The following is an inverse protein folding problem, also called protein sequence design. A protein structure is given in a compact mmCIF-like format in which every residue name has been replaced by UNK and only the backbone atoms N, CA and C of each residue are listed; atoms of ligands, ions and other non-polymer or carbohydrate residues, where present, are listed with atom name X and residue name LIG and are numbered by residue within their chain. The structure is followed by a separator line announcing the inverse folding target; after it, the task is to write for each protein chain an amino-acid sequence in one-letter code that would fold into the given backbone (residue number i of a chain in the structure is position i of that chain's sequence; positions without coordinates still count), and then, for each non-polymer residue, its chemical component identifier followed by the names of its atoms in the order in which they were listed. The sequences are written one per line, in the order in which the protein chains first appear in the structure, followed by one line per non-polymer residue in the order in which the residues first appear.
data_IF_962295711789
#
_entry.id   IF_962295711789
#
_cell.length_a   1.000
_cell.length_b   1.000
_cell.length_c   1.000
_cell.angle_alpha   90.00
_cell.angle_beta   90.00
_cell.angle_gamma   90.00
#
_symmetry.space_group_name_H-M   'P 1'
#
loop_
_entity.id
_entity.type
_entity.pdbx_description
1 polymer ?
#
# COMPACT_ATOMS: atom_id res chain seq x y z
N UNK A 1 -10.99 6.56 19.51
CA UNK A 1 -11.08 5.46 18.82
C UNK A 1 -12.51 5.82 17.58
N UNK A 2 -11.99 5.74 16.69
CA UNK A 2 -13.17 6.39 15.54
C UNK A 2 -13.74 4.74 15.33
N UNK A 3 -14.69 4.26 15.58
CA UNK A 3 -15.33 3.32 15.18
C UNK A 3 -16.15 3.70 13.51
N UNK A 4 -15.10 3.13 12.46
CA UNK A 4 -15.62 3.48 11.46
C UNK A 4 -16.19 2.48 11.11
N UNK A 5 -16.73 1.77 11.61
CA UNK A 5 -17.39 0.41 10.98
C UNK A 5 -18.33 0.63 9.71
N UNK A 6 -17.70 0.52 8.91
CA UNK A 6 -18.95 0.49 7.96
C UNK A 6 -19.76 -0.59 8.12
N UNK A 7 -21.03 -0.60 8.23
CA UNK A 7 -21.95 -1.49 8.62
C UNK A 7 -22.35 -2.70 7.79
N UNK A 8 -21.52 -3.52 7.61
CA UNK A 8 -21.37 -4.68 5.94
C UNK A 8 -22.95 -5.01 6.43
N UNK A 9 -23.49 -5.08 7.61
CA UNK A 9 -24.78 -6.12 7.82
C UNK A 9 -25.66 -5.28 6.99
N UNK A 10 -26.01 -4.26 6.99
CA UNK A 10 -26.78 -3.73 5.72
C UNK A 10 -26.60 -3.35 4.18
N UNK A 11 -25.42 -4.40 3.79
CA UNK A 11 -24.95 -4.35 2.24
C UNK A 11 -25.49 -5.69 2.08
N UNK A 12 -26.11 -5.58 0.42
CA UNK A 12 -26.74 -6.97 -0.31
C UNK A 12 -25.42 -7.93 -0.58
N UNK A 13 -25.03 -9.04 -0.51
CA UNK A 13 -24.06 -9.86 -0.87
C UNK A 13 -23.54 -9.66 -2.47
N UNK A 14 -24.64 -9.18 -3.25
CA UNK A 14 -24.45 -8.72 -4.86
C UNK A 14 -23.27 -7.44 -4.96
N UNK A 15 -23.95 -6.42 -3.86
CA UNK A 15 -23.08 -4.94 -3.92
C UNK A 15 -21.79 -4.79 -2.66
N UNK A 16 -20.96 -6.03 -2.40
CA UNK A 16 -20.06 -6.64 -1.47
C UNK A 16 -19.27 -7.09 -2.57
N UNK A 17 -19.47 -7.97 -3.21
CA UNK A 17 -19.28 -8.97 -4.29
C UNK A 17 -18.71 -7.74 -5.44
N UNK A 18 -19.25 -6.98 -5.42
CA UNK A 18 -19.03 -5.76 -6.65
C UNK A 18 -17.74 -5.11 -6.36
N UNK A 19 -18.06 -4.31 -4.57
CA UNK A 19 -17.22 -3.61 -3.96
C UNK A 19 -15.84 -4.59 -4.29
N UNK A 20 -15.45 -5.79 -3.62
CA UNK A 20 -13.96 -6.63 -3.69
C UNK A 20 -13.73 -6.46 -5.40
N UNK A 21 -14.69 -6.95 -6.51
CA UNK A 21 -13.72 -7.15 -7.92
C UNK A 21 -13.44 -5.64 -8.34
N UNK A 22 -14.16 -4.31 -7.68
CA UNK A 22 -13.86 -3.12 -8.33
C UNK A 22 -12.31 -3.08 -7.76
N UNK A 23 -12.02 -3.59 -6.41
CA UNK A 23 -10.38 -3.51 -6.28
C UNK A 23 -9.17 -3.95 -6.98
N UNK A 24 -8.29 -3.40 -7.13
CA UNK A 24 -6.91 -3.85 -8.21
C UNK A 24 -5.83 -4.03 -7.66
N UNK A 25 -6.09 -5.13 -7.38
CA UNK A 25 -4.30 -5.91 -6.33
C UNK A 25 -3.01 -6.18 -7.73
N UNK A 26 -3.41 -5.89 -8.92
CA UNK A 26 -2.53 -5.94 -9.84
C UNK A 26 -2.18 -4.29 -9.52
N UNK A 27 -2.49 -3.38 -9.43
CA UNK A 27 -2.21 -1.83 -9.44
C UNK A 27 -0.94 -2.05 -8.07
N UNK A 28 -2.04 -2.06 -7.02
CA UNK A 28 -1.20 -2.11 -6.03
C UNK A 28 0.08 -3.17 -6.18
N UNK A 29 0.32 -4.37 -6.79
CA UNK A 29 1.23 -5.54 -6.51
C UNK A 29 2.24 -4.35 -8.01
N UNK A 30 2.11 -3.41 -8.44
CA UNK A 30 2.89 -2.75 -9.50
C UNK A 30 3.68 -1.36 -8.97
N UNK A 31 2.45 -1.07 -7.90
CA UNK A 31 3.32 -0.04 -6.99
C UNK A 31 4.06 -0.08 -5.87
N UNK A 32 3.93 -1.85 -5.34
CA UNK A 32 5.06 -2.35 -4.80
C UNK A 32 5.96 -2.73 -5.11
N UNK A 33 6.50 -3.00 -6.29
CA UNK A 33 7.30 -3.04 -7.65
C UNK A 33 8.24 -2.08 -7.64
N UNK A 34 7.48 -0.27 -7.47
CA UNK A 34 8.06 0.16 -7.87
C UNK A 34 8.52 1.14 -6.76
N UNK A 35 8.71 0.62 -5.35
CA UNK A 35 8.80 0.66 -4.18
C UNK A 35 9.71 0.10 -4.00
N UNK A 36 10.19 -1.37 -4.60
CA UNK A 36 11.62 -1.96 -4.31
C UNK A 36 12.36 -1.46 -5.44
N UNK A 37 12.34 -0.84 -6.56
CA UNK A 37 13.07 -0.54 -7.52
C UNK A 37 13.36 0.67 -6.97
N UNK A 38 12.69 1.89 -6.70
CA UNK A 38 13.61 3.01 -5.71
C UNK A 38 14.49 2.41 -4.08
N UNK A 39 13.97 1.31 -3.86
CA UNK A 39 15.05 1.03 -2.57
C UNK A 39 16.23 0.43 -3.23
N UNK A 40 16.31 -0.46 -4.00
CA UNK A 40 17.48 -0.81 -4.92
C UNK A 40 18.21 0.21 -5.05
N UNK A 41 17.82 1.31 -6.77
CA UNK A 41 18.40 2.41 -6.53
C UNK A 41 19.02 3.44 -5.25
N UNK A 42 18.47 3.67 -4.62
CA UNK A 42 18.78 4.29 -3.29
C UNK A 42 19.83 3.34 -2.41
N UNK A 43 19.97 2.48 -2.68
CA UNK A 43 20.78 1.31 -1.80
C UNK A 43 22.47 1.32 -2.61
N UNK A 44 21.79 1.13 -3.98
CA UNK A 44 23.26 1.17 -4.76
C UNK A 44 23.88 2.92 -4.90
N UNK A 45 23.53 3.92 -4.67
CA UNK A 45 24.01 5.02 -4.50
C UNK A 45 24.56 5.67 -3.10
N UNK A 46 24.03 4.73 -2.20
CA UNK A 46 24.44 4.74 -1.04
C UNK A 46 25.70 4.16 -0.50
N UNK A 47 26.14 2.55 -1.51
CA UNK A 47 27.08 1.67 -1.38
C UNK A 47 28.19 2.79 -2.72
N UNK A 48 27.65 3.30 -3.10
CA UNK A 48 28.45 4.07 -4.23
C UNK A 48 29.25 5.33 -3.32
N UNK A 49 28.59 6.11 -2.36
CA UNK A 49 29.00 7.03 -2.07
C UNK A 49 29.94 6.60 -0.34
N UNK A 50 29.76 5.35 0.00
CA UNK A 50 30.77 4.23 0.85
C UNK A 50 31.85 4.16 0.65
N UNK A 51 32.01 3.45 -0.88
CA UNK A 51 33.03 3.39 -1.21
C UNK A 51 34.20 4.91 -1.75
N UNK A 52 32.86 5.66 -2.23
CA UNK A 52 33.90 7.14 -2.43
C UNK A 52 34.40 7.45 -1.18
N UNK A 53 33.70 7.72 -0.28
CA UNK A 53 34.13 8.03 1.20
C UNK A 53 35.27 7.31 1.64
N UNK A 54 35.24 6.03 1.60
CA UNK A 54 36.36 5.42 1.92
C UNK A 54 37.76 5.36 1.56
N UNK A 55 37.40 5.43 -0.47
CA UNK A 55 38.70 5.81 -0.76
C UNK A 55 39.36 7.01 -0.54
N UNK A 56 38.25 8.15 -0.55
CA UNK A 56 39.49 9.29 -0.13
C UNK A 56 39.76 9.40 1.42
N UNK A 57 39.74 8.52 1.81
CA UNK A 57 40.23 8.52 3.74
C UNK A 57 41.13 8.68 3.85
N UNK A 58 42.05 7.82 3.21
CA UNK A 58 43.78 7.61 3.19
C UNK A 58 44.35 8.85 2.86
N UNK A 59 43.85 9.34 1.63
CA UNK A 59 44.65 10.31 0.80
C UNK A 59 43.82 11.49 1.62
N UNK A 60 43.23 12.15 2.24
CA UNK A 60 42.40 13.41 2.66
C UNK A 60 42.65 13.54 4.06
N UNK A 61 43.95 13.14 4.96
CA UNK A 61 43.98 13.26 6.27
C UNK A 61 43.94 15.21 7.17
N UNK A 62 43.23 16.05 6.83
CA UNK A 62 42.78 17.04 7.48
C UNK A 62 41.58 17.26 8.37
N UNK A 63 41.61 18.36 8.60
CA UNK A 63 40.39 18.85 9.57
C UNK A 63 39.13 18.74 8.81
N UNK A 64 39.41 19.50 6.94
CA UNK A 64 37.99 19.45 6.40
C UNK A 64 38.09 18.14 5.61
N UNK A 65 38.56 17.04 5.47
CA UNK A 65 38.36 15.75 5.15
C UNK A 65 37.44 14.71 6.23
N UNK A 66 37.74 15.03 7.46
CA UNK A 66 37.09 14.71 8.55
C UNK A 66 35.70 15.21 8.79
N UNK A 67 35.84 16.57 8.46
CA UNK A 67 34.21 17.33 8.33
C UNK A 67 33.33 16.43 7.00
N UNK A 68 33.97 16.50 6.24
CA UNK A 68 33.35 16.33 4.45
C UNK A 68 33.44 14.20 4.96
N UNK A 69 34.16 13.81 5.43
CA UNK A 69 33.78 11.96 5.77
C UNK A 69 32.37 12.03 6.95
N UNK A 70 31.89 12.86 7.71
CA UNK A 70 31.08 13.10 8.93
C UNK A 70 29.86 13.28 7.93
N UNK A 71 30.29 14.34 7.15
CA UNK A 71 28.58 14.81 6.29
C UNK A 71 28.27 13.35 5.26
N UNK A 72 29.02 12.92 4.80
CA UNK A 72 29.17 11.64 3.67
C UNK A 72 28.32 10.66 4.39
N UNK A 73 28.34 10.69 5.68
CA UNK A 73 27.93 9.13 6.77
C UNK A 73 26.57 9.37 7.33
N UNK A 74 26.22 10.75 7.30
CA UNK A 74 25.13 11.23 7.28
C UNK A 74 24.32 11.55 6.42
N UNK A 75 24.67 11.52 4.91
CA UNK A 75 24.19 11.11 3.95
C UNK A 75 23.53 9.93 3.28
N UNK A 76 24.46 9.37 3.99
CA UNK A 76 24.53 7.64 3.43
C UNK A 76 23.54 7.01 5.09
N UNK A 77 23.34 7.37 5.67
CA UNK A 77 22.53 7.06 6.78
C UNK A 77 21.28 7.02 6.05
N UNK A 78 20.83 8.61 5.87
CA UNK A 78 19.71 9.04 5.08
C UNK A 78 19.04 8.49 4.09
N UNK A 79 19.98 8.22 2.76
CA UNK A 79 19.67 7.10 1.90
C UNK A 79 19.47 5.69 2.42
N UNK A 80 19.97 4.84 3.17
CA UNK A 80 19.87 3.44 3.93
C UNK A 80 18.18 3.60 4.77
N UNK A 81 18.01 4.76 4.95
CA UNK A 81 16.74 5.21 5.68
C UNK A 81 15.09 5.13 4.92
N UNK A 82 15.61 6.01 4.16
CA UNK A 82 14.68 5.95 2.90
C UNK A 82 14.84 4.82 1.92
N UNK A 83 15.89 4.08 1.62
CA UNK A 83 15.26 2.62 1.14
C UNK A 83 14.29 1.57 2.04
N UNK A 84 14.96 1.43 3.46
CA UNK A 84 14.26 0.77 4.20
C UNK A 84 12.73 1.24 4.34
N UNK A 85 12.31 2.57 4.16
CA UNK A 85 11.13 3.04 4.01
C UNK A 85 10.60 2.53 2.99
N UNK A 86 11.01 3.12 2.20
CA UNK A 86 10.27 2.30 0.57
C UNK A 86 10.47 0.34 0.66
N UNK A 87 11.25 0.02 0.68
CA UNK A 87 11.00 -1.70 1.34
C UNK A 87 9.72 -1.77 2.22
N UNK A 88 9.48 -1.04 3.23
CA UNK A 88 7.84 -1.60 3.69
C UNK A 88 6.75 -1.44 3.25
N UNK A 89 6.93 0.15 2.33
CA UNK A 89 6.08 0.85 1.94
C UNK A 89 5.33 -0.37 0.79
N UNK A 90 6.70 -0.95 -0.02
CA UNK A 90 6.67 -2.53 -0.86
C UNK A 90 5.73 -3.87 -0.03
N UNK A 91 6.21 -4.02 0.93
CA UNK A 91 5.71 -5.18 1.54
C UNK A 91 4.02 -4.77 1.73
N UNK A 92 3.86 -3.42 2.29
CA UNK A 92 2.29 -2.99 2.84
C UNK A 92 1.79 -3.36 1.46
N UNK A 93 2.11 -2.86 0.59
CA UNK A 93 1.01 -2.85 -0.54
C UNK A 93 0.67 -4.37 -0.97
N UNK A 94 2.01 -5.11 -0.92
CA UNK A 94 1.64 -6.61 -1.60
C UNK A 94 0.88 -7.22 -0.22
N UNK A 95 0.85 -6.90 1.16
CA UNK A 95 -0.15 -7.46 1.76
C UNK A 95 -1.39 -7.21 1.21
N UNK A 96 -1.25 -6.48 1.45
CA UNK A 96 -2.45 -4.82 1.05
C UNK A 96 -3.30 -6.25 -0.43
N UNK A 97 -2.57 -6.56 -1.86
CA UNK A 97 -3.06 -6.59 -2.84
C UNK A 97 -3.12 -8.74 -2.29
N UNK A 98 -2.67 -8.97 -1.22
CA UNK A 98 -2.54 -10.63 -1.26
C UNK A 98 -4.18 -10.74 -0.28
N UNK A 99 -4.63 -9.28 0.45
CA UNK A 99 -5.84 -9.71 1.20
C UNK A 99 -7.22 -9.39 0.10
N UNK A 100 -6.87 -8.49 -0.81
CA UNK A 100 -7.85 -8.48 -2.24
C UNK A 100 -7.87 -9.21 -2.99
N UNK A 101 -6.69 -10.32 -3.58
CA UNK A 101 -6.87 -11.23 -4.00
C UNK A 101 -7.59 -12.36 -3.73
N UNK A 102 -7.44 -12.68 -2.02
CA UNK A 102 -8.01 -13.87 -1.33
C UNK A 102 -9.63 -13.36 -1.00
N UNK A 103 -9.73 -12.27 -0.74
CA UNK A 103 -10.87 -11.33 -0.86
C UNK A 103 -12.36 -11.67 -1.78
N UNK A 104 -11.30 -11.45 -3.07
CA UNK A 104 -11.93 -11.78 -4.30
C UNK A 104 -12.52 -13.48 -4.45
N UNK A 105 -11.59 -14.33 -4.56
CA UNK A 105 -10.96 -15.74 -4.59
C UNK A 105 -12.85 -15.97 -3.62
N UNK A 106 -12.97 -15.45 -2.57
CA UNK A 106 -13.93 -16.21 -1.12
C UNK A 106 -14.78 -15.70 -1.70
N UNK A 107 -15.07 -13.86 -2.10
CA UNK A 107 -16.59 -13.64 -3.02
C UNK A 107 -17.08 -14.75 -3.90
N UNK A 108 -16.30 -14.65 -4.70
CA UNK A 108 -16.27 -15.98 -6.09
C UNK A 108 -16.93 -17.30 -5.25
N UNK A 109 -16.15 -17.83 -4.82
CA UNK A 109 -16.87 -19.00 -3.94
C UNK A 109 -18.27 -19.17 -3.50
N UNK A 110 -18.63 -18.08 -2.63
CA UNK A 110 -20.08 -17.65 -1.73
C UNK A 110 -20.91 -17.23 -3.25
N UNK A 111 -20.60 -16.89 -4.27
CA UNK A 111 -21.44 -16.14 -5.34
C UNK A 111 -21.51 -17.42 -6.29
N UNK A 112 -20.54 -18.51 -6.36
CA UNK A 112 -20.91 -19.66 -7.10
C UNK A 112 -22.18 -21.10 -6.24
N UNK A 113 -21.66 -20.81 -4.79
CA UNK A 113 -22.57 -21.54 -3.97
C UNK A 113 -24.07 -21.01 -3.80
N UNK A 114 -24.26 -19.66 -3.82
CA UNK A 114 -25.52 -18.76 -4.10
C UNK A 114 -26.34 -19.44 -5.42
N UNK A 115 -25.63 -19.08 -6.71
CA UNK A 115 -26.23 -19.13 -7.85
C UNK A 115 -26.53 -20.66 -7.77
N UNK A 116 -25.81 -21.56 -7.92
CA UNK A 116 -26.06 -23.17 -7.60
C UNK A 116 -27.19 -23.33 -6.54
N UNK A 117 -27.72 -22.66 -5.60
CA UNK A 117 -28.35 -22.49 -4.65
C UNK A 117 -29.79 -22.09 -5.11
N UNK A 118 -29.67 -21.07 -6.09
CA UNK A 118 -30.91 -20.45 -6.37
C UNK A 118 -31.24 -20.96 -7.98
N UNK A 119 -30.60 -21.61 -8.84
CA UNK A 119 -30.86 -22.48 -9.83
C UNK A 119 -31.47 -23.99 -9.63
N UNK A 120 -30.61 -24.23 -8.38
CA UNK A 120 -31.35 -25.52 -7.75
C UNK A 120 -33.14 -25.60 -7.53
N UNK A 121 -33.06 -24.14 -6.99
CA UNK A 121 -34.60 -23.33 -6.63
C UNK A 121 -35.51 -23.13 -7.72
N UNK A 122 -35.05 -22.47 -8.71
CA UNK A 122 -35.52 -22.57 -10.09
C UNK A 122 -35.74 -23.16 -10.65
N UNK A 123 -34.81 -24.42 -10.86
CA UNK A 123 -35.52 -25.75 -11.73
C UNK A 123 -36.76 -26.75 -11.18
N UNK A 124 -36.50 -26.48 -9.14
CA UNK A 124 -37.86 -27.28 -8.87
C UNK A 124 -39.11 -26.21 -9.23
N UNK A 125 -38.84 -24.87 -9.38
CA UNK A 125 -40.28 -23.96 -9.45
C UNK A 125 -40.50 -24.09 -10.82
N UNK A 126 -39.62 -24.29 -11.85
CA UNK A 126 -40.38 -24.23 -13.05
C UNK A 126 -40.29 -25.72 -13.74
N UNK A 127 -40.58 -26.70 -12.99
CA UNK A 127 -41.08 -27.85 -13.09
C UNK A 127 -42.67 -27.55 -13.75
N UNK A 128 -42.93 -26.27 -13.52
CA UNK A 128 -44.43 -25.91 -13.96
C UNK A 128 -44.79 -24.96 -15.03
N UNK A 129 -43.70 -24.19 -15.27
CA UNK A 129 -43.49 -23.25 -16.25
C UNK A 129 -42.20 -22.69 -17.25
N UNK A 130 -42.24 -23.06 -18.63
CA UNK A 130 -41.14 -22.61 -19.58
C UNK A 130 -41.15 -21.16 -19.85
N UNK A 131 -39.81 -21.03 -19.43
CA UNK A 131 -38.78 -20.01 -20.64
C UNK A 131 -38.25 -19.12 -19.94
N UNK A 132 -36.96 -19.39 -20.94
CA UNK A 132 -35.95 -18.05 -21.48
C UNK A 132 -35.16 -17.25 -20.59
N UNK A 133 -34.08 -17.29 -19.65
CA UNK A 133 -33.61 -16.40 -18.62
C UNK A 133 -32.43 -16.12 -18.84
N UNK A 134 -31.42 -16.05 -20.18
CA UNK A 134 -30.02 -15.70 -20.13
C UNK A 134 -30.07 -13.88 -20.58
N UNK A 135 -31.09 -13.21 -20.42
CA UNK A 135 -30.69 -11.83 -20.97
C UNK A 135 -30.95 -11.13 -19.66
N UNK A 136 -31.34 -11.38 -18.77
CA UNK A 136 -31.98 -10.85 -17.57
C UNK A 136 -31.09 -10.79 -16.50
N UNK A 137 -29.70 -10.85 -16.69
CA UNK A 137 -28.76 -10.92 -15.66
C UNK A 137 -28.02 -9.65 -14.74
N UNK A 138 -28.48 -8.33 -16.14
CA UNK A 138 -28.28 -7.18 -15.21
C UNK A 138 -29.61 -6.52 -14.83
N UNK A 139 -30.85 -6.76 -15.48
CA UNK A 139 -32.58 -6.46 -14.96
C UNK A 139 -32.29 -7.41 -13.47
N UNK A 140 -31.86 -8.34 -13.25
CA UNK A 140 -32.38 -9.38 -12.21
C UNK A 140 -31.33 -8.96 -10.79
N UNK A 141 -31.18 -7.56 -10.48
CA UNK A 141 -30.81 -6.99 -9.63
C UNK A 141 -31.79 -6.63 -9.45
N UNK A 142 -32.34 -5.80 -9.55
CA UNK A 142 -34.00 -5.11 -9.44
C UNK A 142 -34.89 -6.20 -9.08
N UNK A 143 -35.03 -7.42 -10.14
CA UNK A 143 -35.62 -8.56 -10.12
C UNK A 143 -35.82 -9.52 -8.90
N UNK A 144 -34.59 -9.70 -8.29
CA UNK A 144 -34.11 -10.96 -7.21
C UNK A 144 -35.02 -9.93 -5.54
N UNK A 145 -35.06 -8.34 -5.82
CA UNK A 145 -35.64 -8.12 -4.43
C UNK A 145 -36.81 -7.76 -4.65
N UNK A 146 -37.32 -7.89 -5.73
CA UNK A 146 -39.15 -8.02 -6.44
C UNK A 146 -39.28 -9.24 -6.67
N UNK A 147 -39.06 -10.59 -6.56
CA UNK A 147 -39.69 -11.73 -6.88
C UNK A 147 -39.51 -12.80 -5.48
N UNK A 148 -39.22 -11.99 -4.58
CA UNK A 148 -39.57 -12.42 -3.14
C UNK A 148 -41.10 -12.46 -2.39
N UNK A 149 -41.83 -11.71 -3.56
CA UNK A 149 -43.03 -11.54 -3.20
C UNK A 149 -43.81 -12.76 -3.69
N UNK A 150 -43.63 -13.38 -5.00
CA UNK A 150 -44.44 -14.43 -5.43
C UNK A 150 -43.83 -15.75 -5.01
N UNK A 151 -44.96 -16.90 -4.77
CA UNK A 151 -44.75 -17.94 -4.26
C UNK A 151 -43.53 -19.14 -4.40
N UNK A 152 -42.14 -18.31 -4.23
CA UNK A 152 -41.09 -19.17 -4.42
C UNK A 152 -40.64 -20.02 -3.30
N UNK A 153 -40.37 -21.03 -2.77
CA UNK A 153 -39.78 -21.71 -1.70
C UNK A 153 -38.31 -21.39 -1.27
N UNK A 154 -37.88 -20.05 -1.98
CA UNK A 154 -36.45 -19.97 -1.09
C UNK A 154 -36.40 -19.29 0.62
N UNK A 155 -35.88 -20.03 0.81
CA UNK A 155 -35.61 -20.12 2.45
C UNK A 155 -34.43 -18.65 2.68
N UNK A 156 -35.09 -17.71 3.23
CA UNK A 156 -34.83 -16.53 3.55
C UNK A 156 -33.47 -16.52 4.61
N UNK A 157 -33.81 -17.30 5.33
CA UNK A 157 -32.40 -17.62 6.20
C UNK A 157 -31.34 -18.64 5.26
N UNK A 158 -31.38 -19.36 4.10
CA UNK A 158 -30.03 -19.34 3.59
C UNK A 158 -29.52 -18.20 2.87
N UNK A 159 -30.72 -17.44 2.00
CA UNK A 159 -29.94 -16.04 1.70
C UNK A 159 -29.36 -14.93 2.89
N UNK A 160 -29.82 -15.00 3.89
CA UNK A 160 -28.94 -14.53 5.10
C UNK A 160 -27.55 -15.22 5.44
N UNK A 161 -27.46 -16.07 5.02
CA UNK A 161 -26.41 -16.92 5.26
C UNK A 161 -25.44 -16.78 4.09
N UNK A 162 -25.19 -16.11 3.21
CA UNK A 162 -24.51 -15.94 2.18
C UNK A 162 -24.28 -13.97 2.68
N UNK A 163 -24.91 -13.68 2.98
CA UNK A 163 -25.03 -12.48 3.20
C UNK A 163 -23.93 -12.25 4.40
N UNK A 164 -23.96 -13.09 5.63
CA UNK A 164 -23.33 -13.25 6.67
C UNK A 164 -21.81 -13.65 6.13
N UNK A 165 -21.21 -14.71 5.15
CA UNK A 165 -20.67 -15.31 4.53
C UNK A 165 -19.52 -13.98 3.81
N UNK A 166 -20.38 -12.83 3.22
CA UNK A 166 -20.14 -11.71 2.59
C UNK A 166 -19.32 -11.10 3.54
N UNK A 167 -20.27 -10.71 4.53
CA UNK A 167 -19.66 -9.54 5.85
C UNK A 167 -18.51 -10.06 5.76
N UNK A 168 -18.59 -11.12 5.93
CA UNK A 168 -16.85 -11.94 6.72
C UNK A 168 -15.86 -11.87 6.35
N UNK A 169 -16.27 -11.81 4.95
CA UNK A 169 -15.24 -11.67 3.86
C UNK A 169 -14.64 -9.92 4.01
N UNK A 170 -15.57 -9.16 4.20
CA UNK A 170 -15.33 -7.66 3.95
C UNK A 170 -15.23 -6.84 5.15
N UNK A 171 -15.57 -7.02 6.57
CA UNK A 171 -14.65 -7.16 7.95
C UNK A 171 -13.06 -7.81 7.61
N UNK A 172 -13.14 -8.96 7.22
CA UNK A 172 -11.38 -9.59 6.85
C UNK A 172 -10.47 -8.64 6.06
N UNK A 173 -11.24 -8.26 5.07
CA UNK A 173 -10.42 -7.13 3.86
C UNK A 173 -10.12 -5.98 4.42
N UNK A 174 -11.72 -5.56 5.17
CA UNK A 174 -11.54 -3.88 6.42
C UNK A 174 -10.73 -3.94 7.22
N UNK A 175 -10.13 -4.69 8.01
CA UNK A 175 -9.10 -5.78 9.04
C UNK A 175 -7.75 -5.31 8.44
N UNK A 176 -7.35 -5.92 6.78
CA UNK A 176 -6.14 -6.40 6.72
C UNK A 176 -5.16 -4.67 6.13
N UNK A 177 -6.76 -3.64 5.58
CA UNK A 177 -6.22 -2.38 5.35
C UNK A 177 -6.21 -1.23 6.41
N UNK A 178 -6.74 -1.86 7.51
CA UNK A 178 -6.71 -0.84 8.89
C UNK A 178 -5.69 -1.53 9.41
N UNK A 179 -4.55 -2.54 10.04
CA UNK A 179 -3.42 -3.40 10.34
C UNK A 179 -2.35 -2.26 9.64
N UNK A 180 -2.72 -2.10 8.11
CA UNK A 180 -1.79 -1.83 7.43
C UNK A 180 -1.63 -0.46 8.03
N UNK A 181 -2.52 0.24 8.02
CA UNK A 181 -1.74 1.48 9.38
C UNK A 181 -1.87 1.97 10.09
N UNK A 182 -1.65 0.68 10.78
CA UNK A 182 -0.73 0.42 12.75
C UNK A 182 0.50 0.16 12.15
N UNK A 183 1.07 -0.16 10.76
CA UNK A 183 2.44 -0.58 10.71
C UNK A 183 3.10 0.27 9.81
N UNK A 184 2.76 1.55 9.90
CA UNK A 184 3.44 2.67 8.77
C UNK A 184 4.48 3.22 9.20
N UNK A 185 5.66 2.99 8.61
CA UNK A 185 6.96 3.49 9.22
C UNK A 185 7.27 4.87 8.92
N UNK A 186 7.51 5.60 9.90
CA UNK A 186 7.79 7.30 9.60
C UNK A 186 8.48 7.12 8.46
N UNK A 187 8.75 7.92 7.60
CA UNK A 187 9.67 8.65 6.90
C UNK A 187 10.29 9.65 7.23
N UNK A 188 11.60 9.32 7.21
CA UNK A 188 12.45 10.05 8.27
C UNK A 188 12.62 11.81 7.08
N UNK A 189 12.48 12.31 7.83
CA UNK A 189 12.94 13.94 7.42
C UNK A 189 14.66 13.96 7.72
N UNK A 190 15.17 13.49 6.34
CA UNK A 190 16.50 14.35 6.16
C UNK A 190 16.42 16.14 6.50
N UNK A 191 17.19 16.54 7.68
CA UNK A 191 17.29 17.58 8.41
C UNK A 191 18.48 17.95 7.37
N UNK A 192 18.93 17.55 6.69
CA UNK A 192 20.42 18.34 5.79
C UNK A 192 21.82 18.38 7.39
N UNK A 193 22.94 18.78 6.53
CA UNK A 193 24.20 19.11 7.00
C UNK A 193 23.82 20.65 8.50
N UNK A 194 23.83 19.12 10.08
CA UNK A 194 23.92 20.59 10.76
C UNK A 194 25.45 21.03 10.91
N UNK A 195 25.28 22.67 10.46
CA UNK A 195 26.96 23.02 10.34
C UNK A 195 27.11 23.03 11.82
N UNK A 196 28.20 21.57 12.06
CA UNK A 196 29.43 21.89 12.96
C UNK A 196 30.48 22.71 12.36
N UNK A 197 30.37 23.98 13.00
CA UNK A 197 30.99 24.91 12.86
C UNK A 197 32.25 24.31 13.46
N UNK A 198 33.67 23.87 12.96
CA UNK A 198 34.92 23.56 13.93
C UNK A 198 35.34 24.50 14.22
N UNK A 199 35.42 24.41 15.34
CA UNK A 199 35.69 25.12 16.79
C UNK A 199 37.18 25.90 16.38
N UNK A 200 38.00 25.69 15.40
CA UNK A 200 39.19 25.73 15.21
C UNK A 200 39.56 26.27 13.94
N UNK A 201 38.59 26.98 13.22
CA UNK A 201 38.66 27.92 12.09
C UNK A 201 38.83 29.47 12.37
N UNK A 202 39.15 29.41 13.36
CA UNK A 202 39.95 31.01 14.27
C UNK A 202 41.57 30.82 13.96
N UNK A 203 41.72 30.63 13.33
CA UNK A 203 43.29 30.71 13.04
C UNK A 203 43.69 31.94 12.08
N UNK A 204 44.07 32.87 12.89
CA UNK A 204 44.26 34.64 12.22
C UNK A 204 45.13 34.23 10.87
N UNK A 205 44.77 34.67 9.92
CA UNK A 205 44.75 34.76 8.35
C UNK A 205 46.44 35.31 8.05
N UNK A 206 47.37 34.79 7.97
CA UNK A 206 48.76 35.18 7.55
C UNK A 206 48.38 36.62 6.60
N UNK A 207 48.51 37.72 7.00
CA UNK A 207 48.72 39.12 6.53
C UNK A 207 49.58 39.14 4.72
N UNK A 208 48.35 39.70 4.10
CA UNK A 208 48.80 39.52 2.98
C UNK A 208 49.88 41.16 3.19
N UNK A 209 50.61 41.00 1.73
CA UNK A 209 51.58 42.83 1.50
C UNK A 209 50.96 43.46 0.78
N UNK A 210 50.84 44.93 1.34
CA UNK A 210 50.41 46.12 0.95
C UNK A 210 51.11 46.63 0.03
N UNK A 211 50.90 46.97 -1.07
CA UNK A 211 51.90 47.75 -1.92
C UNK A 211 52.53 48.75 -1.91
N UNK A 212 53.29 49.93 -2.66
CA UNK A 212 54.34 50.98 -2.21
C UNK A 212 53.24 52.01 -2.89
N UNK A 213 53.26 52.83 -1.67
CA UNK A 213 52.71 53.99 -2.48
C UNK A 213 53.32 55.02 -2.81
N UNK A 214 53.19 55.87 -4.08
CA UNK A 214 53.66 56.71 -5.04
C UNK A 214 53.05 58.20 -4.00
N UNK A 215 53.84 59.35 -4.04
CA UNK A 215 54.21 60.72 -3.33
C UNK A 215 53.45 61.61 -4.40
N UNK A 216 52.94 62.35 -3.25
CA UNK A 216 52.22 63.79 -3.37
C UNK A 216 52.50 64.56 -2.30
#
# INVERSE_FOLDING_TARGET
MAENRTDWADIPFELMHQIVHAEDAGRQQAAARGWRSLAETVEAVSANLTRYRDRVAPDWNSAAGEVFRGEMTDVIGSLDSAAHSARSYAGILDTTAAAVLEAQRKMDEVSAQRSAYLEQKDDYNNLGDDNDTWHDFLDGVDDVVHNITGDNDIDPVRLREFDQQGEAIMRHLGNAYLNVEAGRPAIPQYQGPVAVVPANLMVAAPGAPGAPSAPG
#
